data_IF_793547392253
#
_entry.id   IF_793547392253
#
_cell.length_a   1.000
_cell.length_b   1.000
_cell.length_c   1.000
_cell.angle_alpha   90.00
_cell.angle_beta   90.00
_cell.angle_gamma   90.00
#
_symmetry.space_group_name_H-M   'P 1'
#
loop_
_entity.id
_entity.type
_entity.pdbx_description
1 polymer ?
#
# COMPACT_ATOMS: atom_id res chain seq x y z
N UNK A 1 -12.12 5.54 -6.81
CA UNK A 1 -11.40 5.01 -8.03
C UNK A 1 -11.26 4.29 -7.65
N UNK A 2 -11.27 2.86 -8.64
CA UNK A 2 -11.21 1.41 -8.49
C UNK A 2 -9.95 1.06 -9.04
N UNK A 3 -9.09 0.29 -8.84
CA UNK A 3 -7.75 0.36 -9.51
C UNK A 3 -7.38 -1.50 -9.64
N UNK A 4 -7.57 -2.36 -10.02
CA UNK A 4 -7.46 -4.07 -10.39
C UNK A 4 -7.44 -4.15 -11.99
N UNK A 5 -6.75 -5.63 -12.02
CA UNK A 5 -6.53 -5.95 -13.21
C UNK A 5 -7.39 -5.79 -14.20
N UNK A 6 -8.91 -6.50 -13.78
CA UNK A 6 -9.89 -6.12 -14.92
C UNK A 6 -9.98 -4.78 -15.42
N UNK A 7 -9.79 -3.77 -14.87
CA UNK A 7 -9.64 -2.37 -15.24
C UNK A 7 -8.68 -2.17 -16.65
N UNK A 8 -8.82 -1.51 -17.55
CA UNK A 8 -8.34 -1.23 -18.91
C UNK A 8 -6.66 0.13 -18.51
N UNK A 9 -5.79 -0.43 -19.08
CA UNK A 9 -4.91 0.48 -18.65
C UNK A 9 -4.80 1.74 -18.99
N UNK A 10 -5.43 2.48 -19.54
CA UNK A 10 -5.70 4.03 -19.35
C UNK A 10 -6.30 4.46 -18.52
N UNK A 11 -7.53 3.73 -18.45
CA UNK A 11 -8.70 4.00 -17.36
C UNK A 11 -7.91 3.66 -15.91
N UNK A 12 -7.61 2.58 -15.51
CA UNK A 12 -5.79 2.84 -14.18
C UNK A 12 -5.18 3.77 -14.23
N UNK A 13 -4.72 4.27 -14.96
CA UNK A 13 -3.62 5.70 -15.22
C UNK A 13 -5.20 7.21 -14.96
N UNK A 14 -5.92 7.00 -15.44
CA UNK A 14 -7.17 8.11 -15.39
C UNK A 14 -7.20 7.97 -13.06
N UNK A 15 -7.23 7.04 -12.89
CA UNK A 15 -7.91 6.54 -11.26
C UNK A 15 -7.02 7.54 -10.75
N UNK A 16 -5.94 6.77 -10.85
CA UNK A 16 -4.44 7.64 -10.41
C UNK A 16 -4.57 9.04 -10.21
N UNK A 17 -4.60 9.66 -11.94
CA UNK A 17 -4.49 10.88 -12.11
C UNK A 17 -5.78 11.92 -10.94
N UNK A 18 -6.97 11.38 -11.05
CA UNK A 18 -7.86 11.36 -10.07
C UNK A 18 -7.98 11.65 -8.57
N UNK A 19 -7.26 10.44 -8.63
CA UNK A 19 -6.94 10.32 -6.90
C UNK A 19 -5.85 11.38 -6.49
N UNK A 20 -4.82 11.88 -7.59
CA UNK A 20 -3.72 12.72 -7.12
C UNK A 20 -3.82 14.07 -7.05
N UNK A 21 -5.21 14.10 -8.21
CA UNK A 21 -5.73 15.61 -8.55
C UNK A 21 -6.48 16.33 -7.04
N UNK A 22 -5.77 17.50 -6.52
CA UNK A 22 -6.38 17.82 -5.13
C UNK A 22 -7.48 18.32 -5.22
N UNK A 23 -7.93 18.95 -6.73
CA UNK A 23 -9.22 19.84 -7.50
C UNK A 23 -10.40 18.75 -7.58
N UNK A 24 -9.56 16.98 -7.58
CA UNK A 24 -10.84 16.66 -7.47
C UNK A 24 -11.57 15.86 -6.34
N UNK A 25 -12.66 15.53 -6.49
CA UNK A 25 -13.66 15.06 -5.55
C UNK A 25 -13.50 13.59 -5.06
N UNK A 26 -12.68 12.91 -6.08
CA UNK A 26 -12.22 11.85 -5.40
C UNK A 26 -11.33 11.53 -4.03
N UNK A 27 -11.98 11.13 -3.16
CA UNK A 27 -11.03 10.40 -1.78
C UNK A 27 -11.02 9.28 -1.30
N UNK A 28 -10.91 8.42 -2.40
CA UNK A 28 -10.89 6.73 -2.24
C UNK A 28 -9.84 6.43 -3.01
N UNK A 29 -9.24 5.68 -3.01
CA UNK A 29 -8.50 4.86 -4.12
C UNK A 29 -8.59 3.15 -3.68
N UNK A 30 -9.19 2.45 -4.56
CA UNK A 30 -9.46 0.88 -3.83
C UNK A 30 -8.99 0.27 -5.27
N UNK A 31 -8.18 -0.80 -4.86
CA UNK A 31 -6.75 -1.26 -5.67
C UNK A 31 -6.54 -2.66 -4.60
N UNK A 32 -6.38 -3.43 -6.13
CA UNK A 32 -5.19 -4.84 -5.26
C UNK A 32 -4.03 -4.66 -5.36
N UNK A 33 -3.21 -4.56 -4.19
CA UNK A 33 -2.07 -4.51 -4.37
C UNK A 33 -0.66 -5.33 -5.03
N UNK A 34 -1.75 -6.74 -5.49
CA UNK A 34 -0.59 -6.77 -6.63
C UNK A 34 -0.91 -6.36 -8.31
N UNK A 35 -1.84 -5.09 -8.15
CA UNK A 35 -1.89 -4.93 -9.59
C UNK A 35 -1.22 -3.54 -9.60
N UNK A 36 -0.81 -3.84 -11.11
CA UNK A 36 -0.05 -2.41 -11.44
C UNK A 36 1.42 -1.89 -11.07
N UNK A 37 2.18 -3.36 -10.64
CA UNK A 37 3.09 -3.62 -10.70
C UNK A 37 4.50 -2.38 -9.62
N UNK A 38 5.54 -2.10 -9.89
CA UNK A 38 6.42 -0.54 -9.39
C UNK A 38 5.82 0.66 -10.02
N UNK A 39 5.87 1.42 -8.79
CA UNK A 39 6.23 2.66 -9.51
C UNK A 39 4.37 3.89 -9.06
N UNK A 40 3.45 3.31 -8.89
CA UNK A 40 2.48 4.01 -8.75
C UNK A 40 2.43 4.51 -7.68
N UNK A 41 2.41 6.36 -8.03
CA UNK A 41 2.46 7.02 -6.79
C UNK A 41 0.84 7.56 -6.17
N UNK A 42 0.59 7.27 -4.75
CA UNK A 42 -0.47 7.60 -3.85
C UNK A 42 -0.51 8.43 -3.17
N UNK A 43 0.43 9.27 -3.19
CA UNK A 43 0.97 10.42 -2.21
C UNK A 43 -0.20 11.21 -2.12
N UNK A 44 -1.07 11.27 -2.20
CA UNK A 44 -2.52 12.22 -1.77
C UNK A 44 -3.01 11.51 -0.75
N UNK A 45 -2.81 9.67 -0.72
CA UNK A 45 -3.61 9.32 0.50
C UNK A 45 -2.43 9.43 1.71
N UNK A 46 -2.84 9.66 2.86
CA UNK A 46 -2.24 9.62 4.37
C UNK A 46 -2.80 8.40 5.58
N UNK A 47 -3.60 7.83 4.84
CA UNK A 47 -4.18 6.71 5.27
C UNK A 47 -4.49 5.68 4.59
N UNK A 48 -3.83 4.39 4.98
CA UNK A 48 -4.21 3.13 3.80
C UNK A 48 -4.54 2.13 4.39
N UNK A 49 -5.60 1.61 4.14
CA UNK A 49 -6.30 0.24 5.11
C UNK A 49 -5.98 -0.49 4.39
N UNK A 50 -5.48 -2.04 5.01
CA UNK A 50 -5.79 -3.15 4.03
C UNK A 50 -6.63 -4.18 4.87
N UNK A 51 -7.68 -4.47 3.96
CA UNK A 51 -8.71 -5.29 3.79
C UNK A 51 -8.85 -6.61 4.48
N UNK A 52 -7.69 -7.50 3.67
CA UNK A 52 -6.98 -8.25 3.47
C UNK A 52 -5.36 -7.99 3.21
N UNK A 53 -4.94 -9.67 3.73
CA UNK A 53 -3.46 -9.46 3.58
C UNK A 53 -2.69 -11.36 3.17
N UNK A 54 -1.75 -10.73 2.64
CA UNK A 54 -0.98 -12.13 2.48
C UNK A 54 0.38 -12.44 2.62
N UNK A 55 1.22 -13.80 2.95
CA UNK A 55 2.37 -13.49 3.57
C UNK A 55 3.64 -12.95 2.85
N UNK A 56 3.13 -12.23 1.74
CA UNK A 56 4.18 -11.96 1.14
C UNK A 56 4.79 -10.72 1.65
N UNK A 57 5.84 -10.45 2.11
CA UNK A 57 6.50 -8.78 2.97
C UNK A 57 6.80 -8.03 1.68
N UNK A 58 7.85 -8.19 0.86
CA UNK A 58 8.23 -7.21 -0.51
C UNK A 58 6.99 -6.89 -1.33
N UNK A 59 5.84 -7.58 -1.57
CA UNK A 59 4.38 -6.81 -1.98
C UNK A 59 3.80 -5.74 -0.95
N UNK A 60 3.58 -6.46 0.33
CA UNK A 60 3.36 -5.47 1.45
C UNK A 60 4.33 -3.82 1.70
N UNK A 61 5.57 -4.67 1.78
CA UNK A 61 6.48 -3.31 1.30
C UNK A 61 6.47 -2.70 0.48
N UNK A 62 6.08 -2.86 -0.86
CA UNK A 62 5.77 -1.89 -2.08
C UNK A 62 4.30 -1.60 -2.16
N UNK A 63 3.17 -1.97 -1.78
CA UNK A 63 2.29 -1.60 -1.59
C UNK A 63 2.20 -0.37 -0.68
N UNK A 64 2.79 -0.46 0.79
CA UNK A 64 2.83 0.67 1.69
C UNK A 64 3.54 1.76 1.22
N UNK A 65 4.48 1.30 0.13
CA UNK A 65 5.72 2.53 -0.35
C UNK A 65 4.86 3.59 -1.89
N UNK A 66 3.85 2.76 -1.91
CA UNK A 66 2.82 3.90 -2.81
C UNK A 66 2.54 5.26 -2.32
N UNK A 67 2.42 5.38 -1.04
CA UNK A 67 1.87 6.43 -0.21
C UNK A 67 3.28 7.10 1.07
N UNK A 68 3.59 6.30 0.89
CA UNK A 68 4.97 6.27 1.52
C UNK A 68 6.06 6.97 1.01
N UNK A 69 6.40 7.54 0.51
CA UNK A 69 7.28 7.77 -0.74
C UNK A 69 7.92 9.37 -1.22
N UNK A 70 9.07 9.72 -2.10
CA UNK A 70 9.13 11.60 -1.93
C UNK A 70 8.08 12.17 -2.66
N UNK A 71 7.77 13.11 -2.09
CA UNK A 71 6.61 14.00 -2.29
C UNK A 71 5.71 13.77 -1.45
N UNK A 72 5.39 12.58 -0.21
CA UNK A 72 4.40 12.84 0.72
C UNK A 72 4.95 13.60 1.75
N UNK A 73 3.95 14.24 2.19
CA UNK A 73 3.98 16.13 3.03
C UNK A 73 3.57 15.13 4.78
N UNK A 74 2.84 14.31 4.53
CA UNK A 74 2.03 13.85 5.64
C UNK A 74 2.44 12.36 6.55
N UNK A 75 2.83 12.01 7.60
CA UNK A 75 3.04 10.41 8.32
C UNK A 75 1.78 9.88 7.80
N UNK A 76 2.12 8.83 7.08
CA UNK A 76 1.33 7.88 6.28
C UNK A 76 0.55 6.50 7.83
N UNK A 77 -0.49 6.55 7.64
CA UNK A 77 -0.85 5.89 9.00
C UNK A 77 -1.47 4.56 8.24
N UNK A 78 -0.93 3.38 8.49
CA UNK A 78 -1.52 1.63 7.64
C UNK A 78 -2.28 1.38 8.99
N UNK A 79 -3.55 0.97 8.11
CA UNK A 79 -4.66 0.19 9.46
C UNK A 79 -4.67 -1.25 8.84
N UNK A 80 -4.63 -2.26 9.66
CA UNK A 80 -5.02 -4.09 8.78
C UNK A 80 -6.41 -4.27 9.50
N UNK A 81 -7.24 -4.89 8.92
CA UNK A 81 -8.37 -4.77 9.33
C UNK A 81 -8.06 -6.55 9.38
N UNK A 82 -8.32 -7.01 10.42
CA UNK A 82 -8.28 -8.64 10.99
C UNK A 82 -9.41 -9.30 11.98
N UNK A 83 -9.85 -10.48 11.39
CA UNK A 83 -11.07 -11.10 11.78
C UNK A 83 -10.33 -11.70 13.13
N UNK A 84 -10.78 -11.66 14.25
CA UNK A 84 -10.65 -12.66 15.52
C UNK A 84 -10.36 -13.64 14.99
N UNK A 85 -9.46 -14.36 15.72
CA UNK A 85 -9.19 -16.06 15.77
C UNK A 85 -9.14 -16.82 14.47
N UNK A 86 -9.01 -15.91 13.47
CA UNK A 86 -8.92 -16.19 11.47
C UNK A 86 -7.35 -16.59 11.79
N UNK A 87 -6.73 -16.82 10.42
CA UNK A 87 -5.60 -16.97 9.57
C UNK A 87 -5.10 -15.17 9.64
N UNK A 88 -5.94 -14.54 9.51
CA UNK A 88 -5.74 -12.72 9.71
C UNK A 88 -4.93 -12.16 10.41
N UNK A 89 -5.09 -13.12 11.86
CA UNK A 89 -4.09 -12.95 12.76
C UNK A 89 -2.76 -13.12 12.56
N UNK A 90 -3.11 -14.25 12.16
CA UNK A 90 -1.54 -14.91 11.95
C UNK A 90 -0.33 -14.37 10.97
N UNK A 91 -1.21 -13.90 9.71
CA UNK A 91 -0.76 -13.32 8.55
C UNK A 91 -0.44 -12.30 9.14
N UNK A 92 -0.84 -11.35 9.62
CA UNK A 92 -0.39 -9.97 10.11
C UNK A 92 0.48 -9.98 10.81
N UNK A 93 0.48 -10.89 12.01
CA UNK A 93 2.08 -11.08 12.88
C UNK A 93 2.73 -11.77 12.24
N UNK A 94 2.92 -12.52 11.46
CA UNK A 94 3.91 -13.02 10.40
C UNK A 94 4.73 -11.82 9.54
N UNK A 95 3.79 -11.19 8.87
CA UNK A 95 4.30 -9.56 8.67
C UNK A 95 5.01 -8.72 9.12
N UNK A 96 4.44 -8.36 10.39
CA UNK A 96 5.21 -8.08 11.41
C UNK A 96 6.52 -8.01 12.04
N UNK A 97 6.63 -9.19 12.12
CA UNK A 97 8.26 -9.85 12.93
C UNK A 97 8.78 -9.79 11.81
N UNK A 98 8.32 -9.93 9.85
CA UNK A 98 9.58 -9.73 9.14
C UNK A 98 9.89 -8.55 8.85
N UNK A 99 8.99 -7.95 9.47
CA UNK A 99 9.26 -6.19 9.13
C UNK A 99 10.50 -6.26 10.10
N UNK A 100 10.44 -6.10 11.55
CA UNK A 100 11.00 -5.98 12.58
C UNK A 100 12.42 -6.76 12.79
N UNK A 101 12.57 -7.76 11.97
CA UNK A 101 13.37 -8.68 11.33
C UNK A 101 14.18 -8.22 10.52
N UNK A 102 13.48 -7.48 9.34
CA UNK A 102 14.29 -6.92 8.31
C UNK A 102 14.64 -5.44 9.17
N UNK A 103 14.26 -4.68 9.80
CA UNK A 103 14.69 -3.25 10.19
C UNK A 103 16.17 -3.59 11.43
N UNK A 104 15.94 -5.01 11.51
CA UNK A 104 17.07 -5.09 12.85
C UNK A 104 18.23 -5.34 11.88
N UNK A 105 18.17 -6.08 10.57
CA UNK A 105 19.37 -6.00 9.83
C UNK A 105 20.03 -5.05 9.47
N UNK A 106 18.80 -4.53 8.60
CA UNK A 106 19.07 -3.11 7.38
C UNK A 106 18.84 -1.32 7.49
N UNK A 107 18.10 -1.93 8.90
CA UNK A 107 18.01 -0.32 9.50
C UNK A 107 16.74 0.47 8.56
N UNK A 108 16.48 1.66 8.90
CA UNK A 108 15.96 2.44 7.79
C UNK A 108 15.83 1.98 6.29
N UNK A 109 17.14 2.17 5.91
CA UNK A 109 17.27 1.77 4.71
C UNK A 109 16.40 1.01 4.11
N UNK A 110 16.06 -0.63 4.75
CA UNK A 110 14.96 -1.34 3.50
C UNK A 110 13.89 -0.56 3.15
N UNK A 111 13.44 0.62 3.54
CA UNK A 111 12.44 1.06 3.06
C UNK A 111 12.61 1.97 1.66
N UNK A 112 14.30 2.55 1.61
CA UNK A 112 14.58 3.13 0.71
C UNK A 112 15.09 2.27 -0.97
N UNK A 113 14.98 1.08 -0.41
CA UNK A 113 15.71 -0.23 -1.62
C UNK A 113 14.16 -0.88 -1.89
N UNK A 114 12.82 -0.58 -1.45
CA UNK A 114 12.00 -0.51 -2.42
C UNK A 114 11.04 0.29 -3.10
#
# INVERSE_FOLDING_TARGET
>A
VQYYGAIESDQRQKAIEKFQDPRSPVRFFVGNPQTGGYGITLTAASTVIYYSNGYDLEKRLQSEDRAHRIGQKKSVTYIDLIAEKTVDEKIVKALRKKINIASEVLGEELRSWI
#
